data_IF_930244405493
#
_entry.id   IF_930244405493
#
_cell.length_a   1.000
_cell.length_b   1.000
_cell.length_c   1.000
_cell.angle_alpha   90.00
_cell.angle_beta   90.00
_cell.angle_gamma   90.00
#
_symmetry.space_group_name_H-M   'P 1'
#
loop_
_entity.id
_entity.type
_entity.pdbx_description
1 polymer ?
#
# COMPACT_ATOMS: atom_id res chain seq x y z
N UNK A 1 -4.18 13.94 7.91
CA UNK A 1 -4.74 12.76 7.38
C UNK A 1 -3.74 13.30 5.81
N UNK A 2 -3.77 12.75 4.92
CA UNK A 2 -3.07 12.68 3.26
C UNK A 2 -4.00 12.39 2.53
N UNK A 3 -4.30 12.90 1.56
CA UNK A 3 -5.05 12.81 0.09
C UNK A 3 -3.88 12.39 -0.58
N UNK A 4 -4.85 11.65 -1.64
CA UNK A 4 -4.11 10.63 -2.71
C UNK A 4 -5.26 10.04 -3.75
N UNK A 5 -4.31 9.58 -4.74
CA UNK A 5 -5.68 8.58 -5.54
C UNK A 5 -4.87 7.22 -5.48
N UNK A 6 -5.24 6.46 -6.28
CA UNK A 6 -5.41 4.84 -6.81
C UNK A 6 -5.27 4.93 -8.30
N UNK A 7 -4.65 4.08 -8.81
CA UNK A 7 -4.14 4.18 -10.58
C UNK A 7 -3.78 3.09 -11.05
N UNK A 8 -3.92 3.28 -12.62
CA UNK A 8 -3.92 1.97 -13.03
C UNK A 8 -2.94 1.89 -14.37
N UNK A 9 -3.10 1.41 -15.31
CA UNK A 9 -3.21 1.32 -16.97
C UNK A 9 -4.52 2.36 -17.61
N UNK A 10 -5.69 2.35 -16.79
CA UNK A 10 -6.66 3.47 -17.15
C UNK A 10 -6.22 4.30 -17.38
N UNK A 11 -5.37 4.84 -16.05
CA UNK A 11 -4.80 6.27 -16.08
C UNK A 11 -3.33 6.79 -16.84
N UNK A 12 -3.17 5.68 -18.18
CA UNK A 12 -1.85 5.70 -19.28
C UNK A 12 -1.66 6.82 -19.33
N UNK A 13 -0.54 7.80 -19.32
CA UNK A 13 -0.71 9.08 -19.86
C UNK A 13 -0.52 10.39 -18.42
N UNK A 14 -1.15 9.31 -17.77
CA UNK A 14 -1.47 10.87 -16.31
C UNK A 14 0.26 10.85 -16.16
N UNK A 15 0.19 12.69 -15.53
CA UNK A 15 1.72 13.20 -15.14
C UNK A 15 1.61 13.46 -13.89
N UNK A 16 1.74 12.44 -12.72
CA UNK A 16 2.15 13.19 -11.44
C UNK A 16 2.05 14.30 -10.77
N UNK A 17 3.46 14.91 -11.92
CA UNK A 17 3.73 16.10 -11.22
C UNK A 17 2.67 16.97 -11.47
N UNK A 18 1.80 17.13 -12.50
CA UNK A 18 0.76 17.77 -12.49
C UNK A 18 -0.29 17.88 -11.59
N UNK A 19 -0.46 16.60 -10.86
CA UNK A 19 -1.81 16.16 -10.18
C UNK A 19 -1.04 16.53 -8.23
N UNK A 20 -2.14 17.35 -7.83
CA UNK A 20 -1.93 17.33 -6.16
C UNK A 20 -2.78 16.46 -5.46
N UNK A 21 -1.90 15.09 -5.49
CA UNK A 21 -1.70 14.70 -3.97
C UNK A 21 -0.36 14.36 -3.29
N UNK A 22 -0.52 13.80 -1.71
CA UNK A 22 -0.02 13.42 -1.05
C UNK A 22 0.83 12.04 -1.13
N UNK A 23 0.15 11.02 -1.57
CA UNK A 23 0.20 10.09 -1.95
C UNK A 23 -0.32 9.30 -3.22
N UNK A 24 0.20 8.03 -3.75
CA UNK A 24 -0.42 7.22 -4.83
C UNK A 24 0.12 6.09 -4.66
N UNK A 25 -1.19 5.40 -5.13
CA UNK A 25 -1.62 3.99 -4.98
C UNK A 25 -1.18 3.43 -6.18
N UNK A 26 -0.86 2.07 -6.81
CA UNK A 26 -0.37 1.83 -8.16
C UNK A 26 -0.78 0.09 -8.66
N UNK A 27 -1.65 0.44 -8.93
CA UNK A 27 -2.10 -1.38 -9.94
C UNK A 27 -0.52 -1.45 -9.86
N UNK A 28 0.07 -2.76 -9.84
CA UNK A 28 1.24 -3.74 -9.77
C UNK A 28 0.64 -5.20 -10.55
N UNK A 29 -0.31 -5.85 -10.34
CA UNK A 29 0.11 -7.24 -10.84
C UNK A 29 -1.49 -7.27 -10.66
N UNK A 30 -2.37 -8.61 -11.95
CA UNK A 30 -3.64 -9.50 -11.15
C UNK A 30 -3.01 -10.97 -11.79
N UNK A 31 -3.71 -11.56 -10.87
CA UNK A 31 -3.76 -13.46 -10.91
C UNK A 31 -1.96 -13.46 -10.90
N UNK A 32 -1.52 -14.24 -11.96
CA UNK A 32 -0.06 -15.21 -11.38
C UNK A 32 0.43 -14.43 -13.28
N UNK A 33 0.15 -13.63 -14.06
CA UNK A 33 0.07 -13.74 -15.14
C UNK A 33 0.10 -12.13 -16.04
N UNK A 34 -0.43 -11.31 -14.92
CA UNK A 34 -0.19 -10.05 -15.40
C UNK A 34 0.69 -8.59 -14.65
N UNK A 35 0.88 -8.58 -15.31
CA UNK A 35 2.14 -7.10 -14.35
C UNK A 35 1.28 -5.99 -15.37
N UNK A 36 0.71 -4.56 -14.73
CA UNK A 36 0.45 -3.53 -15.38
C UNK A 36 1.26 -2.80 -16.33
N UNK A 37 0.87 -2.25 -17.25
CA UNK A 37 2.13 -2.22 -18.17
C UNK A 37 2.78 -0.60 -17.40
N UNK A 38 1.58 0.20 -16.76
CA UNK A 38 1.99 2.05 -16.43
C UNK A 38 2.77 1.82 -14.95
N UNK A 39 2.61 0.38 -14.39
CA UNK A 39 3.10 0.41 -13.00
C UNK A 39 4.26 0.97 -12.78
N UNK A 40 5.48 0.28 -13.20
CA UNK A 40 6.97 0.88 -12.80
C UNK A 40 7.26 2.50 -13.20
N UNK A 41 6.65 3.00 -14.62
CA UNK A 41 6.89 4.41 -14.48
C UNK A 41 5.98 5.58 -13.79
N UNK A 42 4.67 4.92 -13.23
CA UNK A 42 3.76 5.94 -11.97
C UNK A 42 4.50 5.76 -10.91
N UNK A 43 5.26 4.56 -10.50
CA UNK A 43 5.92 4.37 -9.49
C UNK A 43 7.25 5.15 -9.38
N UNK A 44 7.91 5.44 -10.44
CA UNK A 44 8.97 6.11 -10.52
C UNK A 44 8.66 7.51 -10.40
N UNK A 45 7.45 7.79 -10.90
CA UNK A 45 7.25 9.46 -11.30
C UNK A 45 6.87 9.53 -10.18
N UNK A 46 6.23 8.65 -8.65
CA UNK A 46 5.93 8.77 -7.59
C UNK A 46 7.18 9.02 -6.94
N UNK A 47 8.17 8.57 -6.73
CA UNK A 47 9.64 8.56 -6.18
C UNK A 47 10.13 9.73 -6.27
N UNK A 48 10.44 10.25 -8.06
CA UNK A 48 10.99 11.41 -7.74
C UNK A 48 10.50 12.74 -7.56
N UNK A 49 9.02 12.49 -7.44
CA UNK A 49 8.44 13.60 -6.33
C UNK A 49 8.11 13.62 -4.82
N UNK A 50 8.86 12.40 -4.85
CA UNK A 50 8.58 12.43 -3.04
C UNK A 50 7.60 12.29 -2.24
N UNK A 51 6.65 11.44 -3.19
CA UNK A 51 5.05 11.29 -2.87
C UNK A 51 4.96 9.75 -1.92
N UNK A 52 4.30 10.22 -0.72
CA UNK A 52 4.18 8.71 -0.56
C UNK A 52 3.83 7.62 -1.48
N UNK A 53 4.07 6.50 -1.26
CA UNK A 53 4.17 5.21 -2.63
C UNK A 53 3.24 3.94 -1.59
N UNK A 54 2.12 3.70 -2.72
CA UNK A 54 1.19 2.26 -2.61
C UNK A 54 1.38 1.10 -3.58
N UNK A 55 1.38 0.28 -3.71
CA UNK A 55 1.09 -0.95 -4.96
C UNK A 55 0.24 -1.35 -4.67
N UNK A 56 -0.47 -1.98 -5.36
CA UNK A 56 -1.95 -3.31 -5.03
C UNK A 56 -1.61 -4.29 -6.24
N UNK A 57 -2.29 -5.34 -6.26
CA UNK A 57 -2.29 -6.95 -6.83
C UNK A 57 -3.71 -7.20 -6.34
N UNK A 58 -4.38 -7.25 -7.61
CA UNK A 58 -5.95 -7.66 -7.83
C UNK A 58 -5.88 -8.99 -7.74
N UNK A 59 -6.73 -9.76 -7.00
CA UNK A 59 -6.96 -11.16 -6.22
C UNK A 59 -7.77 -11.63 -7.55
N UNK A 60 -7.35 -13.10 -7.83
CA UNK A 60 -8.43 -14.12 -8.93
C UNK A 60 -8.15 -15.44 -8.11
N UNK A 61 -9.01 -15.37 -6.59
CA UNK A 61 -9.28 -16.33 -5.74
C UNK A 61 -9.80 -17.48 -6.74
N UNK A 62 -10.77 -17.69 -7.47
CA UNK A 62 -11.03 -18.35 -8.09
C UNK A 62 -10.49 -18.57 -9.35
N UNK A 63 -9.31 -18.22 -9.38
CA UNK A 63 -8.01 -18.67 -10.75
C UNK A 63 -6.96 -19.51 -10.18
N UNK A 64 -6.19 -18.73 -8.96
CA UNK A 64 -5.14 -19.17 -8.53
C UNK A 64 -5.14 -19.46 -7.12
N UNK A 65 -4.09 -20.35 -6.65
CA UNK A 65 -3.74 -20.45 -5.21
C UNK A 65 -3.77 -19.26 -4.78
N UNK A 66 -3.52 -18.75 -3.20
CA UNK A 66 -3.05 -17.53 -2.83
C UNK A 66 -1.52 -17.33 -3.02
N UNK A 67 -0.83 -18.28 -2.56
CA UNK A 67 0.49 -18.58 -2.66
C UNK A 67 1.39 -18.24 -3.71
N UNK A 68 0.74 -18.69 -4.89
CA UNK A 68 1.03 -18.75 -6.31
C UNK A 68 0.96 -17.07 -7.05
N UNK A 69 -0.61 -16.30 -6.42
CA UNK A 69 -0.17 -15.32 -6.70
C UNK A 69 0.72 -14.09 -5.82
N UNK A 70 0.59 -14.21 -4.50
CA UNK A 70 1.47 -13.58 -3.56
C UNK A 70 3.46 -13.52 -4.10
N UNK A 71 3.21 -14.83 -4.26
CA UNK A 71 4.83 -15.13 -5.13
C UNK A 71 4.80 -14.26 -6.78
N UNK A 72 4.26 -14.38 -7.46
CA UNK A 72 3.83 -13.60 -8.47
C UNK A 72 4.12 -11.97 -8.02
N UNK A 73 3.38 -11.64 -7.24
CA UNK A 73 2.77 -9.87 -6.96
C UNK A 73 4.93 -10.00 -6.37
N UNK A 74 5.49 -10.75 -5.14
CA UNK A 74 6.73 -10.25 -4.43
C UNK A 74 7.52 -10.09 -5.88
N UNK A 75 7.72 -10.88 -6.90
CA UNK A 75 8.52 -11.35 -7.67
C UNK A 75 8.63 -10.01 -8.66
N UNK A 76 7.65 -9.65 -8.80
CA UNK A 76 7.61 -8.26 -10.01
C UNK A 76 8.02 -6.72 -9.39
N UNK A 77 7.42 -6.82 -7.57
CA UNK A 77 7.66 -5.98 -6.80
C UNK A 77 8.45 -5.41 -5.35
N UNK A 78 9.45 -6.45 -5.78
CA UNK A 78 10.33 -6.66 -4.69
C UNK A 78 11.16 -5.62 -4.15
N UNK A 79 11.63 -4.51 -5.23
CA UNK A 79 12.13 -3.37 -5.16
C UNK A 79 11.52 -2.23 -4.46
N UNK A 80 10.22 -2.54 -4.19
CA UNK A 80 9.43 -1.41 -3.69
C UNK A 80 8.79 -1.83 -2.19
N UNK A 81 9.14 -2.97 -1.72
CA UNK A 81 8.91 -3.07 -0.42
C UNK A 81 10.03 -2.54 0.59
N UNK A 82 9.25 -2.00 1.91
CA UNK A 82 10.19 -1.00 2.92
C UNK A 82 10.11 0.47 1.84
N UNK A 83 9.58 0.88 1.24
CA UNK A 83 9.41 2.24 0.18
C UNK A 83 7.95 2.97 0.44
N UNK A 84 7.57 1.38 -0.26
CA UNK A 84 5.73 1.85 -0.03
C UNK A 84 5.14 0.92 0.18
N UNK A 85 3.44 1.12 0.86
CA UNK A 85 2.72 0.10 1.33
C UNK A 85 2.22 -1.01 0.23
N UNK A 86 2.94 -2.61 0.46
CA UNK A 86 1.67 -3.76 -0.03
C UNK A 86 0.48 -3.80 0.20
N UNK A 87 -0.53 -3.94 -1.11
CA UNK A 87 -1.78 -4.16 -0.42
C UNK A 87 -2.53 -5.01 -1.72
N UNK A 88 -3.11 -5.84 -1.23
CA UNK A 88 -4.36 -6.63 -1.91
C UNK A 88 -5.30 -6.27 -2.16
N UNK A 89 -5.49 -5.86 -3.18
CA UNK A 89 -6.98 -5.45 -3.40
C UNK A 89 -8.10 -6.39 -4.03
N UNK A 90 -8.91 -7.30 -3.18
CA UNK A 90 -10.17 -8.15 -3.05
C UNK A 90 -11.34 -7.43 -2.97
N UNK A 91 -12.07 -7.65 -4.56
CA UNK A 91 -12.83 -7.44 -4.96
C UNK A 91 -13.32 -8.35 -6.25
N UNK A 92 -12.83 -9.51 -6.43
CA UNK A 92 -13.24 -10.49 -7.39
C UNK A 92 -14.62 -11.39 -7.24
N UNK A 93 -14.68 -12.20 -8.10
CA UNK A 93 -15.98 -12.89 -8.11
C UNK A 93 -15.75 -14.24 -6.35
N UNK A 94 -14.79 -14.19 -6.47
CA UNK A 94 -14.13 -15.16 -5.19
C UNK A 94 -14.10 -14.62 -3.79
N UNK A 95 -14.79 -13.24 -3.70
CA UNK A 95 -14.63 -12.36 -2.46
C UNK A 95 -15.07 -13.62 -0.93
N UNK A 96 -15.73 -14.30 -1.01
CA UNK A 96 -16.45 -14.85 0.00
C UNK A 96 -15.11 -15.62 0.70
N UNK A 97 -14.12 -16.00 0.12
CA UNK A 97 -13.11 -17.02 0.35
C UNK A 97 -12.19 -16.15 1.35
N UNK A 98 -12.34 -15.46 2.32
CA UNK A 98 -11.54 -14.52 3.42
C UNK A 98 -10.44 -15.55 3.46
N UNK A 99 -10.65 -16.71 3.59
CA UNK A 99 -8.92 -17.46 4.09
C UNK A 99 -8.04 -17.71 2.95
N UNK A 100 -8.55 -17.82 2.08
CA UNK A 100 -7.51 -17.18 0.93
C UNK A 100 -6.64 -15.69 1.08
N UNK A 101 -7.97 -14.98 1.11
CA UNK A 101 -6.87 -13.37 1.08
C UNK A 101 -6.28 -13.64 2.62
N UNK A 102 -6.38 -14.16 3.68
CA UNK A 102 -5.67 -14.32 4.64
C UNK A 102 -4.04 -15.00 4.66
N UNK A 103 -4.66 -16.04 3.46
CA UNK A 103 -3.50 -16.71 3.37
C UNK A 103 -2.26 -15.75 2.62
N UNK A 104 -2.83 -15.09 1.12
CA UNK A 104 -1.82 -14.19 0.49
C UNK A 104 -1.42 -13.01 1.38
N UNK A 105 -1.80 -12.43 2.17
CA UNK A 105 -1.47 -11.51 3.50
C UNK A 105 -0.39 -12.32 4.17
N UNK A 106 -0.61 -12.90 4.51
CA UNK A 106 0.36 -14.10 5.54
C UNK A 106 1.99 -13.98 4.70
N UNK A 107 1.79 -14.75 3.82
CA UNK A 107 2.79 -14.99 2.45
C UNK A 107 3.27 -14.55 1.99
N UNK A 108 2.66 -12.51 1.78
CA UNK A 108 3.54 -11.29 1.82
C UNK A 108 4.20 -10.96 2.95
N UNK A 109 3.83 -10.83 4.11
CA UNK A 109 3.93 -10.87 5.49
C UNK A 109 5.59 -11.42 5.41
N UNK A 110 5.28 -13.09 5.51
CA UNK A 110 6.28 -13.88 6.04
C UNK A 110 7.91 -13.49 4.92
N UNK A 111 6.96 -12.91 3.42
CA UNK A 111 8.53 -12.64 2.38
C UNK A 111 9.62 -11.57 2.59
N UNK A 112 8.30 -10.57 2.92
CA UNK A 112 8.85 -9.33 2.84
C UNK A 112 8.67 -8.55 4.92
N UNK A 113 8.34 -8.62 5.62
CA UNK A 113 7.90 -8.73 7.01
C UNK A 113 7.36 -7.13 7.55
N UNK A 114 6.96 -7.08 5.99
CA UNK A 114 5.78 -6.05 5.97
C UNK A 114 4.65 -6.38 5.95
N UNK A 115 3.32 -5.59 6.81
CA UNK A 115 2.32 -6.65 6.79
C UNK A 115 1.80 -5.46 5.52
N UNK A 116 0.70 -6.32 4.58
CA UNK A 116 -0.26 -5.85 3.66
C UNK A 116 -1.06 -5.31 4.19
N UNK A 117 -2.05 -4.22 3.48
CA UNK A 117 -3.26 -3.79 3.59
C UNK A 117 -4.25 -4.29 2.46
N UNK A 118 -5.11 -4.98 3.31
CA UNK A 118 -6.62 -5.36 2.56
C UNK A 118 -7.23 -3.86 2.22
N UNK A 119 -7.51 -3.87 0.60
CA UNK A 119 -8.72 -3.11 0.05
C UNK A 119 -9.47 -4.02 -0.10
N UNK A 120 -11.32 -3.22 0.44
CA UNK A 120 -12.37 -4.06 -0.18
C UNK A 120 -13.41 -3.23 -0.12
N UNK A 121 -14.74 -3.03 -0.53
CA UNK A 121 -15.69 -2.33 -0.32
C UNK A 121 -16.33 -2.49 1.19
N UNK A 122 -17.27 -1.57 1.42
CA UNK A 122 -17.71 -1.63 3.07
C UNK A 122 -18.38 -2.97 2.89
N UNK A 123 -19.48 -3.23 2.19
CA UNK A 123 -20.31 -4.04 1.76
C UNK A 123 -19.91 -5.54 1.89
N UNK A 124 -18.64 -6.06 1.39
CA UNK A 124 -17.99 -7.19 1.15
C UNK A 124 -17.07 -7.50 2.58
N UNK A 125 -16.59 -6.24 3.11
CA UNK A 125 -16.34 -6.40 4.71
C UNK A 125 -17.09 -6.43 5.75
N UNK A 126 -18.53 -5.96 5.50
CA UNK A 126 -19.12 -6.09 6.63
C UNK A 126 -20.13 -7.85 5.94
N UNK A 127 -20.31 -8.13 4.83
CA UNK A 127 -20.93 -9.19 4.61
C UNK A 127 -20.24 -10.83 5.25
N UNK A 128 -18.92 -10.61 4.82
CA UNK A 128 -17.73 -11.80 5.76
C UNK A 128 -17.15 -11.56 7.19
N UNK A 129 -16.72 -12.57 7.73
CA UNK A 129 -16.12 -12.68 8.65
C UNK A 129 -14.38 -12.48 8.36
N UNK A 130 -13.98 -11.62 8.68
CA UNK A 130 -12.83 -10.63 8.83
C UNK A 130 -12.36 -10.98 10.20
N UNK A 131 -12.30 -11.34 11.05
CA UNK A 131 -11.81 -11.86 12.50
C UNK A 131 -10.55 -12.27 12.26
N UNK A 132 -9.98 -12.63 11.95
CA UNK A 132 -8.74 -13.70 11.65
C UNK A 132 -7.85 -12.21 10.72
N UNK A 133 -8.28 -11.55 9.43
CA UNK A 133 -7.29 -10.77 9.47
C UNK A 133 -7.08 -9.53 9.99
N UNK A 134 -8.35 -8.96 10.54
CA UNK A 134 -8.39 -8.07 11.47
C UNK A 134 -7.14 -8.44 13.11
N UNK A 135 -6.94 -9.68 13.55
CA UNK A 135 -6.20 -10.45 14.42
C UNK A 135 -5.41 -10.47 14.38
N UNK A 136 -5.35 -10.72 12.96
CA UNK A 136 -3.49 -10.62 12.15
C UNK A 136 -2.88 -9.46 12.06
N UNK A 137 -3.46 -8.20 12.54
CA UNK A 137 -2.93 -6.83 12.81
C UNK A 137 -2.91 -6.17 11.18
N UNK A 138 -3.74 -7.10 10.42
CA UNK A 138 -3.34 -6.32 8.48
C UNK A 138 -4.57 -5.18 8.45
N UNK A 139 -3.63 -4.02 7.96
CA UNK A 139 -4.51 -2.66 7.62
C UNK A 139 -5.45 -2.92 7.11
N UNK A 140 -6.80 -1.66 6.88
CA UNK A 140 -8.01 -1.95 6.53
C UNK A 140 -7.83 -1.21 5.02
N UNK A 141 -7.77 -0.75 4.02
CA UNK A 141 -8.39 0.23 2.83
C UNK A 141 -9.59 0.26 2.49
N UNK A 142 -10.75 0.84 2.83
CA UNK A 142 -12.52 0.39 2.28
C UNK A 142 -12.94 1.69 1.52
N UNK A 143 -13.86 0.90 0.32
CA UNK A 143 -13.91 1.62 -0.74
C UNK A 143 -15.54 2.16 -0.04
N UNK A 144 -16.11 3.24 -0.46
CA UNK A 144 -17.82 3.64 0.01
C UNK A 144 -17.84 5.00 -0.53
N UNK A 145 -18.73 4.56 -1.65
CA UNK A 145 -18.68 6.02 -2.42
C UNK A 145 -20.52 6.50 -2.31
N UNK A 146 -20.73 8.00 -2.16
CA UNK A 146 -22.10 8.36 -1.55
C UNK A 146 -22.58 8.27 -2.47
N UNK A 147 -22.09 8.15 -4.10
CA UNK A 147 -22.70 8.14 -4.98
C UNK A 147 -22.10 8.43 -6.53
N UNK A 148 -22.51 8.55 -7.51
CA UNK A 148 -21.97 9.02 -8.83
C UNK A 148 -21.64 10.03 -9.01
N UNK A 149 -21.53 11.09 -8.22
CA UNK A 149 -21.26 12.38 -8.62
C UNK A 149 -19.89 12.77 -8.69
N UNK A 150 -19.84 14.32 -9.00
CA UNK A 150 -18.03 14.29 -9.77
C UNK A 150 -18.17 15.17 -8.98
N UNK A 151 -16.46 14.55 -8.27
CA UNK A 151 -16.35 15.55 -6.94
C UNK A 151 -14.82 16.50 -7.28
N UNK A 152 -14.94 17.23 -6.82
CA UNK A 152 -13.88 18.39 -7.15
C UNK A 152 -12.80 18.40 -6.22
N UNK A 153 -11.68 18.23 -6.47
CA UNK A 153 -10.29 18.67 -5.97
C UNK A 153 -10.12 18.44 -3.97
N UNK A 154 -10.66 17.11 -4.36
CA UNK A 154 -10.47 16.70 -2.75
C UNK A 154 -11.72 16.80 -2.08
N UNK A 155 -12.99 17.72 -2.58
CA UNK A 155 -13.86 18.48 -1.53
C UNK A 155 -14.89 17.01 -1.06
N UNK A 156 -14.38 16.68 0.40
CA UNK A 156 -14.74 15.61 1.06
C UNK A 156 -15.89 15.81 1.50
N UNK A 157 -16.70 17.34 1.71
CA UNK A 157 -18.11 17.87 2.44
C UNK A 157 -19.19 16.93 1.73
N UNK A 158 -18.72 16.53 0.77
CA UNK A 158 -19.71 15.36 -0.21
C UNK A 158 -19.52 13.86 -0.35
N UNK A 159 -18.32 13.53 0.44
CA UNK A 159 -18.16 12.51 0.73
C UNK A 159 -19.12 11.05 1.50
N UNK A 160 -20.36 11.92 1.88
CA UNK A 160 -21.20 10.90 2.49
C UNK A 160 -20.52 10.74 3.52
N UNK A 161 -21.21 9.60 4.73
CA UNK A 161 -21.16 9.30 6.00
C UNK A 161 -19.71 8.19 5.46
N UNK A 162 -18.91 8.22 6.65
CA UNK A 162 -17.67 7.19 6.58
C UNK A 162 -17.76 5.80 6.83
N UNK A 163 -17.69 4.88 5.95
CA UNK A 163 -17.49 3.18 6.26
C UNK A 163 -17.24 2.96 7.47
N UNK A 164 -18.61 2.28 7.93
CA UNK A 164 -18.52 1.66 9.22
C UNK A 164 -18.31 0.09 8.90
N UNK A 165 -16.98 -0.42 9.68
CA UNK A 165 -16.29 -2.19 9.52
C UNK A 165 -16.76 -2.32 10.80
N UNK A 166 -17.09 -3.87 11.13
CA UNK A 166 -17.35 -4.42 12.08
C UNK A 166 -15.76 -5.04 12.67
N UNK A 167 -14.82 -5.51 12.14
CA UNK A 167 -14.04 -6.16 12.05
C UNK A 167 -12.58 -5.41 12.89
N UNK A 168 -12.51 -4.50 11.83
CA UNK A 168 -11.48 -3.38 12.41
C UNK A 168 -12.03 -2.20 13.36
N UNK A 169 -10.98 -1.94 14.24
CA UNK A 169 -11.10 -0.76 15.17
C UNK A 169 -10.77 0.33 14.53
N UNK A 170 -9.77 0.52 13.44
CA UNK A 170 -9.35 1.98 12.77
C UNK A 170 -9.45 1.42 11.22
N UNK A 171 -9.46 1.97 10.41
CA UNK A 171 -9.64 2.13 9.09
C UNK A 171 -8.39 3.01 8.83
N UNK A 172 -7.34 2.33 7.66
CA UNK A 172 -6.25 2.94 7.37
C UNK A 172 -6.62 3.83 6.14
N UNK A 173 -7.42 3.56 5.31
CA UNK A 173 -7.63 4.64 4.68
C UNK A 173 -9.33 4.14 3.79
N UNK A 174 -9.60 5.16 3.11
CA UNK A 174 -10.73 5.56 2.63
C UNK A 174 -10.96 5.92 1.30
N UNK A 175 -11.17 5.18 0.05
CA UNK A 175 -11.35 5.16 -1.00
C UNK A 175 -12.66 5.90 -1.23
N UNK A 176 -13.00 7.45 -1.35
CA UNK A 176 -14.38 8.00 -1.20
C UNK A 176 -15.08 8.46 -2.35
N UNK A 177 -14.61 8.40 -3.74
CA UNK A 177 -15.15 8.59 -4.34
C UNK A 177 -14.25 7.97 -5.86
N UNK A 178 -15.19 7.53 -7.06
CA UNK A 178 -14.21 6.86 -8.16
C UNK A 178 -14.66 8.15 -8.99
N UNK A 179 -15.19 9.18 -9.13
CA UNK A 179 -15.17 10.25 -9.95
C UNK A 179 -14.48 11.36 -9.69
N UNK A 180 -13.17 11.19 -8.82
CA UNK A 180 -12.94 12.73 -8.50
C UNK A 180 -12.19 13.71 -9.47
N UNK A 181 -12.34 15.00 -10.09
CA UNK A 181 -11.92 16.12 -10.90
C UNK A 181 -10.70 16.67 -10.09
N UNK A 182 -9.57 16.20 -10.62
CA UNK A 182 -8.19 17.32 -10.19
C UNK A 182 -7.57 17.94 -11.31
N UNK A 183 -7.05 19.40 -10.92
CA UNK A 183 -6.16 19.51 -11.60
C UNK A 183 -5.19 18.93 -12.13
N UNK A 184 -4.79 19.17 -13.74
CA UNK A 184 -3.57 18.49 -14.45
C UNK A 184 -4.21 16.98 -14.71
N UNK A 185 -5.54 16.69 -14.90
CA UNK A 185 -5.74 15.72 -15.61
C UNK A 185 -7.68 15.86 -15.95
N UNK A 186 -8.19 15.29 -16.81
CA UNK A 186 -9.16 15.23 -17.47
C UNK A 186 -10.41 14.62 -17.18
N UNK A 187 -10.07 13.06 -16.96
CA UNK A 187 -10.88 12.12 -17.11
C UNK A 187 -11.01 12.13 -15.10
N UNK A 188 -12.15 11.12 -14.98
CA UNK A 188 -12.46 10.44 -13.45
C UNK A 188 -11.02 9.78 -12.73
N UNK A 189 -10.86 10.00 -11.63
CA UNK A 189 -9.79 9.61 -10.44
C UNK A 189 -10.48 8.78 -9.43
N UNK A 190 -10.41 8.01 -8.91
CA UNK A 190 -10.20 7.20 -7.59
C UNK A 190 -9.67 8.37 -6.31
N UNK A 191 -9.96 8.67 -5.98
CA UNK A 191 -9.89 9.52 -4.55
C UNK A 191 -9.92 9.63 -3.26
N UNK A 192 -8.54 9.11 -2.25
CA UNK A 192 -8.55 8.32 -1.37
C UNK A 192 -8.01 9.30 -0.26
N UNK A 193 -8.48 8.81 0.75
CA UNK A 193 -8.05 9.52 2.02
C UNK A 193 -7.04 8.76 3.09
N UNK A 194 -5.76 8.90 3.65
CA UNK A 194 -5.23 8.26 4.77
C UNK A 194 -4.97 8.93 5.69
N UNK A 195 -5.71 7.83 6.91
CA UNK A 195 -6.18 8.48 8.31
C UNK A 195 -5.32 8.48 9.19
N UNK A 196 -3.85 9.35 8.47
CA UNK A 196 -2.85 9.23 9.33
C UNK A 196 -1.57 10.11 8.52
N UNK A 197 -0.51 10.49 9.39
CA UNK A 197 0.63 11.44 8.64
C UNK A 197 1.43 10.14 8.27
N UNK A 198 2.50 10.76 7.41
CA UNK A 198 3.94 10.92 6.45
C UNK A 198 4.51 9.28 7.46
N UNK A 199 4.63 9.70 8.41
CA UNK A 199 5.62 8.49 9.45
C UNK A 199 4.36 7.82 10.04
N UNK A 200 3.30 8.04 10.13
CA UNK A 200 2.67 6.47 9.99
C UNK A 200 2.60 5.73 8.63
N UNK A 201 1.97 6.23 7.46
CA UNK A 201 2.57 5.70 5.77
C UNK A 201 3.69 5.25 6.45
N UNK A 202 4.58 5.73 6.34
CA UNK A 202 5.98 5.30 6.42
C UNK A 202 6.12 3.55 7.16
N UNK A 203 5.22 3.86 8.43
CA UNK A 203 5.39 2.75 9.35
C UNK A 203 4.42 1.44 8.62
N UNK A 204 3.19 1.39 7.90
CA UNK A 204 2.82 0.96 6.86
C UNK A 204 3.88 0.46 5.85
N UNK A 205 4.69 1.12 5.30
CA UNK A 205 5.40 0.43 4.14
C UNK A 205 6.79 -0.17 4.71
N UNK A 206 6.63 -0.08 5.65
CA UNK A 206 7.59 -0.95 6.23
C UNK A 206 9.02 -0.01 6.49
N UNK A 207 8.99 1.06 6.13
CA UNK A 207 10.43 2.31 6.13
C UNK A 207 10.82 1.95 7.56
N UNK A 208 12.13 1.04 7.76
CA UNK A 208 12.66 1.26 9.20
C UNK A 208 13.26 2.29 9.28
N UNK A 209 13.26 2.82 10.44
CA UNK A 209 14.75 3.31 10.91
C UNK A 209 15.91 3.45 10.21
N UNK A 210 16.23 4.70 9.54
CA UNK A 210 17.68 4.49 9.04
C UNK A 210 18.54 5.30 10.17
N UNK A 211 19.89 4.81 9.66
CA UNK A 211 21.22 5.77 10.59
C UNK A 211 22.42 5.62 9.07
N UNK A 212 22.81 6.87 9.38
CA UNK A 212 23.97 7.42 8.47
C UNK A 212 25.51 7.13 9.40
N UNK A 213 26.05 5.94 8.88
CA UNK A 213 27.17 5.13 9.45
C UNK A 213 28.08 6.57 9.54
N UNK A 214 28.62 7.04 10.56
CA UNK A 214 29.20 7.95 10.96
C UNK A 214 30.99 7.19 10.81
N UNK A 215 31.94 8.21 10.78
CA UNK A 215 33.63 7.92 11.10
C UNK A 215 33.97 7.32 12.37
N UNK A 216 34.10 5.88 12.57
CA UNK A 216 34.79 5.37 13.56
C UNK A 216 33.09 4.53 14.19
N UNK A 217 31.84 4.65 13.50
CA UNK A 217 31.04 3.57 14.63
C UNK A 217 31.00 2.06 14.07
N UNK A 218 30.96 1.43 14.72
CA UNK A 218 31.06 -0.27 14.71
C UNK A 218 29.31 -0.45 14.59
N UNK A 219 28.98 -1.82 13.84
CA UNK A 219 27.68 -2.33 13.78
C UNK A 219 27.13 -2.81 15.29
N UNK A 220 28.26 -2.80 16.00
CA UNK A 220 27.61 -3.26 17.41
C UNK A 220 27.43 -1.81 18.36
N UNK A 221 27.80 -0.58 18.09
CA UNK A 221 28.22 0.80 18.78
C UNK A 221 26.22 1.28 17.79
N UNK A 222 26.28 1.44 16.78
CA UNK A 222 25.02 1.46 15.86
C UNK A 222 23.96 0.68 15.75
N UNK A 223 23.97 -0.88 17.18
CA UNK A 223 22.79 -1.79 17.03
C UNK A 223 22.58 -0.95 18.51
N UNK A 224 23.37 -0.59 19.52
CA UNK A 224 23.42 -0.19 20.70
C UNK A 224 22.19 1.07 20.78
N UNK A 225 23.24 2.02 19.82
CA UNK A 225 22.33 3.59 19.32
C UNK A 225 21.14 3.38 19.31
N UNK A 226 20.87 2.44 18.05
CA UNK A 226 19.35 2.20 17.38
C UNK A 226 18.10 1.11 18.61
N UNK A 227 18.89 1.19 19.99
CA UNK A 227 17.93 -0.08 20.38
C UNK A 227 17.44 -1.00 19.57
N UNK A 228 18.43 -1.88 18.70
CA UNK A 228 18.41 -2.71 17.65
C UNK A 228 19.54 -4.21 18.10
N UNK A 229 19.91 -4.89 16.92
CA UNK A 229 20.23 -6.36 17.09
C UNK A 229 21.55 -5.59 15.75
N UNK A 230 22.75 -6.62 15.89
CA UNK A 230 23.55 -6.73 14.88
C UNK A 230 23.15 -7.76 13.91
N UNK A 231 22.64 -8.63 14.30
CA UNK A 231 21.91 -9.35 13.26
C UNK A 231 20.81 -8.94 12.86
N UNK A 232 19.62 -8.00 13.16
CA UNK A 232 19.19 -7.25 12.26
C UNK A 232 19.59 -6.66 11.43
N UNK A 233 20.67 -5.49 11.83
CA UNK A 233 21.55 -4.65 10.86
C UNK A 233 22.07 -5.61 9.41
N UNK A 234 22.66 -6.21 10.23
CA UNK A 234 23.65 -7.45 9.24
C UNK A 234 22.02 -8.15 8.09
N UNK A 235 21.26 -8.33 8.29
CA UNK A 235 20.01 -8.98 7.76
C UNK A 235 19.85 -8.13 6.60
N UNK A 236 19.25 -6.51 7.09
CA UNK A 236 18.71 -5.86 6.32
C UNK A 236 19.99 -5.04 5.21
N UNK A 237 20.68 -5.09 5.67
CA UNK A 237 21.70 -4.52 5.10
C UNK A 237 23.24 -5.37 4.46
N UNK A 238 24.33 -4.83 3.29
CA UNK A 238 25.07 -5.65 2.46
C UNK A 238 26.14 -5.49 3.10
N UNK A 239 27.77 -4.99 2.60
CA UNK A 239 28.54 -4.32 3.28
C UNK A 239 27.96 -2.99 4.20
N UNK A 240 29.12 -2.61 5.39
CA UNK A 240 28.94 -1.33 5.83
C UNK A 240 29.97 -0.65 5.71
N UNK A 241 30.21 0.92 5.09
CA UNK A 241 31.13 2.00 5.25
C UNK A 241 30.49 3.01 6.02
N UNK A 242 31.30 4.35 6.23
CA UNK A 242 31.09 5.11 6.55
C UNK A 242 30.66 6.13 5.57
N UNK A 243 29.40 6.93 5.63
CA UNK A 243 28.16 7.32 5.12
C UNK A 243 26.85 6.65 4.45
N UNK A 244 27.60 5.33 5.08
CA UNK A 244 25.99 4.57 4.18
C UNK A 244 24.96 4.58 5.08
N UNK A 245 23.88 4.68 4.58
CA UNK A 245 22.48 5.12 5.20
C UNK A 245 22.31 3.21 5.28
N UNK A 246 22.09 2.85 6.89
CA UNK A 246 21.56 1.40 7.31
C UNK A 246 20.29 1.26 7.84
N UNK A 247 19.44 0.69 7.48
CA UNK A 247 17.87 0.09 8.06
C UNK A 247 18.04 -0.53 9.11
N UNK A 248 16.92 -0.27 10.19
CA UNK A 248 17.25 -0.60 11.29
C UNK A 248 16.37 -1.58 11.97
#
# INVERSE_FOLDING_TARGET
>A
MLQGIDISHWQKGLDLSKIKCDFVICKATESINYLDPCFHDFMKQAEALGKCMGFYHFARPELNPAKAEAKFFYANTIKYFNKAIPILDWESSGKANVAWAKEWLDEIYALTDVRPILYSSESVINQYNWSAVAGGNYGLWVAKYRDHIIDINYDMSNAGAEPKVKWWKFKAMWQWTSRGRLDGYAKDLDCDVFFGSKDAWNKYAGVGETYVVQKGDTITSIAEKCNTTVDKIASLNNLIYAGQILRL
#
